data_IF_069637606700
#
_entry.id   IF_069637606700
#
_cell.length_a   1.000
_cell.length_b   1.000
_cell.length_c   1.000
_cell.angle_alpha   90.00
_cell.angle_beta   90.00
_cell.angle_gamma   90.00
#
_symmetry.space_group_name_H-M   'P 1'
#
loop_
_entity.id
_entity.type
_entity.pdbx_description
1 polymer ?
#
# COMPACT_ATOMS: atom_id res chain seq x y z
N UNK A 1 -19.06 12.27 28.85
CA UNK A 1 -18.74 11.83 27.53
C UNK A 1 -17.46 12.91 27.18
N UNK A 2 -16.30 12.46 26.75
CA UNK A 2 -15.22 13.51 26.26
C UNK A 2 -15.90 14.70 25.53
N UNK A 3 -15.55 16.08 25.21
CA UNK A 3 -16.09 16.75 24.72
C UNK A 3 -15.21 16.62 23.17
N UNK A 4 -16.57 17.08 22.32
CA UNK A 4 -16.53 16.35 20.47
C UNK A 4 -14.84 17.04 19.90
N UNK A 5 -14.19 16.34 19.77
CA UNK A 5 -12.91 16.53 18.99
C UNK A 5 -13.34 16.69 17.57
N UNK A 6 -12.89 18.10 17.23
CA UNK A 6 -13.07 18.26 15.94
C UNK A 6 -11.67 17.98 15.01
N UNK A 7 -12.20 16.71 14.21
CA UNK A 7 -11.28 16.12 13.12
C UNK A 7 -11.01 16.78 12.05
N UNK A 8 -9.83 17.50 11.62
CA UNK A 8 -9.92 18.52 10.47
C UNK A 8 -9.69 16.93 9.30
N UNK A 9 -10.39 17.37 8.28
CA UNK A 9 -10.59 16.52 6.62
C UNK A 9 -10.62 17.24 5.58
N UNK A 10 -9.93 16.85 4.69
CA UNK A 10 -9.17 17.29 3.29
C UNK A 10 -9.07 16.03 2.62
N UNK A 11 -9.31 16.93 1.32
CA UNK A 11 -9.27 15.31 -0.07
C UNK A 11 -7.67 16.24 -0.27
N UNK A 12 -6.28 15.21 0.07
CA UNK A 12 -4.63 15.21 -0.55
C UNK A 12 -4.70 15.51 -2.34
N UNK A 13 -4.54 15.88 -2.97
CA UNK A 13 -3.64 15.89 -3.95
C UNK A 13 -3.53 14.50 -5.08
N UNK A 14 -4.12 14.78 -6.24
CA UNK A 14 -4.31 13.50 -7.11
C UNK A 14 -3.29 12.69 -7.17
N UNK A 15 -2.95 11.80 -7.20
CA UNK A 15 -1.53 10.68 -7.60
C UNK A 15 -1.31 10.85 -9.17
N UNK A 16 -0.34 11.34 -9.39
CA UNK A 16 0.56 11.36 -10.47
C UNK A 16 1.41 10.71 -11.35
N UNK A 17 1.60 9.96 -12.21
CA UNK A 17 2.35 8.46 -12.61
C UNK A 17 3.33 8.62 -12.39
N UNK A 18 3.82 7.84 -11.78
CA UNK A 18 5.82 8.14 -11.91
C UNK A 18 5.89 8.65 -10.29
N UNK A 19 4.88 9.33 -9.67
CA UNK A 19 5.46 9.83 -8.45
C UNK A 19 5.10 7.88 -7.28
N UNK A 20 5.91 8.12 -6.20
CA UNK A 20 5.62 6.96 -5.14
C UNK A 20 4.87 5.69 -5.46
N UNK A 21 5.33 5.38 -6.96
CA UNK A 21 5.05 4.18 -7.19
C UNK A 21 3.92 3.66 -7.94
N UNK A 22 3.10 5.34 -8.05
CA UNK A 22 1.79 5.31 -8.77
C UNK A 22 1.72 5.14 -10.50
N UNK A 23 0.53 4.04 -10.71
CA UNK A 23 1.49 3.69 -12.22
C UNK A 23 -0.35 4.29 -13.58
N UNK A 24 -1.06 4.72 -12.59
CA UNK A 24 -2.41 5.29 -13.50
C UNK A 24 -3.46 4.09 -12.59
N UNK A 25 -4.46 3.98 -12.35
CA UNK A 25 -5.57 3.31 -12.29
C UNK A 25 -6.14 2.74 -12.93
N UNK A 26 -5.47 1.34 -12.86
CA UNK A 26 -6.19 -0.19 -13.07
C UNK A 26 -6.88 -0.89 -13.26
N UNK A 27 -8.31 -0.53 -12.61
CA UNK A 27 -9.09 -1.66 -12.04
C UNK A 27 -9.70 -2.56 -12.78
N UNK A 28 -9.40 -4.12 -12.00
CA UNK A 28 -9.75 -5.52 -13.01
C UNK A 28 -8.24 -5.96 -13.48
N UNK A 29 -7.52 -4.94 -13.52
CA UNK A 29 -6.04 -5.15 -13.87
C UNK A 29 -5.50 -6.50 -13.33
N UNK A 30 -4.81 -7.64 -13.07
CA UNK A 30 -3.75 -8.84 -12.62
C UNK A 30 -2.75 -8.88 -13.91
N UNK A 31 -1.57 -8.86 -12.89
CA UNK A 31 0.17 -8.95 -13.35
C UNK A 31 0.49 -10.12 -12.63
N UNK A 32 0.56 -10.77 -13.32
CA UNK A 32 1.70 -11.76 -12.49
C UNK A 32 3.29 -11.81 -12.49
N UNK A 33 4.38 -11.25 -11.41
CA UNK A 33 5.62 -11.11 -11.20
C UNK A 33 6.31 -12.22 -11.13
N UNK A 34 7.45 -12.65 -11.89
CA UNK A 34 7.95 -14.15 -11.85
C UNK A 34 8.63 -14.26 -11.13
N UNK A 35 8.93 -15.28 -10.41
CA UNK A 35 10.12 -15.45 -9.43
C UNK A 35 11.23 -15.21 -10.21
N UNK A 36 12.55 -14.82 -9.13
CA UNK A 36 13.39 -13.96 -9.51
C UNK A 36 13.66 -12.46 -9.84
N UNK A 37 12.11 -11.77 -10.61
CA UNK A 37 11.64 -10.19 -10.57
C UNK A 37 12.50 -9.70 -9.86
N UNK A 38 12.80 -8.70 -10.94
CA UNK A 38 14.34 -7.37 -9.49
C UNK A 38 13.41 -6.03 -10.21
N UNK A 39 12.32 -5.84 -10.38
CA UNK A 39 11.86 -4.75 -11.20
C UNK A 39 12.27 -3.22 -10.67
N UNK A 40 12.60 -3.43 -9.36
CA UNK A 40 12.93 -1.96 -8.06
C UNK A 40 14.80 -2.00 -7.79
N UNK A 41 15.20 -2.96 -8.75
CA UNK A 41 17.01 -3.20 -8.67
C UNK A 41 17.17 -3.44 -7.12
N UNK A 42 16.07 -4.36 -6.30
CA UNK A 42 16.21 -4.64 -4.95
C UNK A 42 16.01 -6.20 -4.85
N UNK A 43 15.46 -6.78 -4.12
CA UNK A 43 15.75 -8.09 -3.40
C UNK A 43 14.50 -9.20 -4.13
N UNK A 44 14.92 -9.79 -5.23
CA UNK A 44 14.37 -10.39 -6.61
C UNK A 44 13.25 -11.25 -5.53
N UNK A 45 12.68 -11.55 -6.63
CA UNK A 45 10.91 -12.43 -5.64
C UNK A 45 11.69 -13.89 -5.35
N UNK A 46 11.16 -14.63 -4.79
CA UNK A 46 11.32 -15.94 -4.07
C UNK A 46 10.32 -17.28 -4.57
N UNK A 47 9.05 -16.52 -5.41
CA UNK A 47 8.02 -17.56 -5.96
C UNK A 47 7.40 -16.39 -7.12
N UNK A 48 6.38 -16.91 -7.52
CA UNK A 48 5.67 -16.32 -8.12
C UNK A 48 4.58 -15.58 -8.10
N UNK A 49 4.48 -14.71 -8.07
CA UNK A 49 3.29 -13.49 -7.05
C UNK A 49 2.30 -12.81 -8.28
N UNK A 50 0.66 -13.12 -7.78
CA UNK A 50 -0.12 -12.54 -8.63
C UNK A 50 -0.51 -11.41 -8.36
N UNK A 51 -0.34 -10.08 -8.80
CA UNK A 51 -1.03 -8.65 -8.30
C UNK A 51 -2.36 -8.25 -8.92
N UNK A 52 -3.52 -8.02 -7.92
CA UNK A 52 -4.44 -7.96 -8.43
C UNK A 52 -4.24 -6.39 -8.23
N UNK A 53 -4.72 -5.60 -9.29
CA UNK A 53 -4.42 -4.11 -9.15
C UNK A 53 -6.02 -3.22 -9.01
N UNK A 54 -6.28 -2.38 -8.07
CA UNK A 54 -7.02 -1.22 -8.20
C UNK A 54 -8.53 -1.95 -7.50
N UNK A 55 -8.24 -3.15 -6.72
CA UNK A 55 -9.65 -3.83 -6.42
C UNK A 55 -10.25 -2.99 -5.78
N UNK A 56 -11.38 -2.93 -5.99
CA UNK A 56 -12.72 -2.14 -5.24
C UNK A 56 -13.26 -2.92 -4.40
N UNK A 57 -13.44 -1.92 -3.03
CA UNK A 57 -14.25 -2.38 -1.82
C UNK A 57 -14.87 -1.30 -1.75
N UNK A 58 -16.48 -1.23 -1.72
CA UNK A 58 -17.45 -0.56 -1.49
C UNK A 58 -17.71 -0.78 0.46
N UNK A 59 -17.52 0.27 1.15
CA UNK A 59 -17.94 0.56 2.33
C UNK A 59 -19.35 0.89 2.33
N UNK A 60 -19.85 0.30 3.75
CA UNK A 60 -20.77 0.75 4.45
C UNK A 60 -21.76 1.71 3.86
N UNK A 61 -21.15 3.57 4.09
CA UNK A 61 -21.51 4.61 3.65
C UNK A 61 -21.23 4.64 2.20
N UNK A 62 -21.29 3.59 1.13
CA UNK A 62 -20.66 4.23 -0.36
C UNK A 62 -19.61 4.39 -0.92
N UNK A 63 -18.75 4.66 0.06
CA UNK A 63 -17.45 5.19 -0.28
C UNK A 63 -16.49 3.89 -0.95
N UNK A 64 -15.72 4.01 -1.85
CA UNK A 64 -14.90 3.31 -2.74
C UNK A 64 -13.94 3.66 -2.32
N UNK A 65 -13.11 2.75 -1.23
CA UNK A 65 -11.86 1.97 -1.11
C UNK A 65 -11.24 1.10 -2.27
N UNK A 66 -10.06 1.63 -2.71
CA UNK A 66 -9.07 0.51 -4.24
C UNK A 66 -8.20 0.39 -2.94
N UNK A 67 -7.41 -1.08 -3.28
CA UNK A 67 -6.69 -2.01 -2.82
C UNK A 67 -5.57 -2.78 -3.71
N UNK A 68 -4.76 -3.15 -3.72
CA UNK A 68 -3.59 -4.08 -4.13
C UNK A 68 -3.62 -5.30 -3.53
N UNK A 69 -3.86 -6.56 -4.06
CA UNK A 69 -3.80 -7.77 -3.72
C UNK A 69 -2.68 -8.34 -4.25
N UNK A 70 -2.00 -8.66 -3.27
CA UNK A 70 -0.39 -9.28 -3.85
C UNK A 70 -1.01 -10.98 -3.20
N UNK A 71 -0.86 -12.04 -3.84
CA UNK A 71 -0.57 -13.34 -3.78
C UNK A 71 -0.38 -14.17 -4.47
N UNK A 72 0.58 -15.65 -4.04
CA UNK A 72 0.56 -16.28 -4.79
C UNK A 72 0.05 -16.90 -5.90
N UNK A 73 0.85 -17.07 -7.23
CA UNK A 73 0.17 -17.41 -8.24
C UNK A 73 -0.28 -18.78 -8.42
N UNK A 74 -1.36 -19.03 -8.96
CA UNK A 74 -1.57 -20.46 -9.10
C UNK A 74 -2.30 -21.16 -7.88
N UNK A 75 -2.72 -20.80 -6.50
CA UNK A 75 -3.57 -20.81 -5.57
C UNK A 75 -5.00 -20.72 -5.62
N UNK A 76 -5.57 -21.96 -5.75
CA UNK A 76 -7.10 -21.82 -6.41
C UNK A 76 -7.63 -22.26 -4.54
N UNK A 77 -7.05 -22.21 -3.40
CA UNK A 77 -7.38 -22.45 -1.93
C UNK A 77 -7.81 -21.03 -1.31
N UNK A 78 -8.64 -21.49 -0.26
CA UNK A 78 -8.55 -19.97 0.54
C UNK A 78 -7.11 -19.58 1.47
N UNK A 79 -6.70 -18.82 1.24
CA UNK A 79 -5.10 -18.08 1.66
C UNK A 79 -5.73 -17.32 2.70
N UNK A 80 -5.19 -16.95 4.28
CA UNK A 80 -5.15 -16.22 5.13
C UNK A 80 -4.44 -14.79 4.59
N UNK A 81 -4.98 -13.82 4.26
CA UNK A 81 -4.78 -12.04 3.80
C UNK A 81 -4.61 -11.65 4.91
N UNK A 82 -3.29 -10.50 4.88
CA UNK A 82 -2.83 -9.58 5.93
C UNK A 82 -2.85 -7.96 5.39
N UNK A 83 -3.38 -7.08 6.03
CA UNK A 83 -4.42 -6.00 5.64
C UNK A 83 -3.11 -4.82 6.18
N UNK A 84 -2.57 -4.33 5.35
CA UNK A 84 -1.68 -3.11 5.66
C UNK A 84 -2.53 -2.17 5.00
N UNK A 85 -3.05 -1.21 6.51
CA UNK A 85 -4.05 0.03 6.22
C UNK A 85 -3.56 1.41 6.33
N UNK A 86 -2.72 2.07 6.09
CA UNK A 86 -2.53 3.52 5.97
C UNK A 86 -2.38 4.42 4.61
N UNK A 87 -2.70 5.99 4.97
CA UNK A 87 -2.73 6.79 4.29
C UNK A 87 -1.00 7.16 2.86
N UNK A 88 -0.22 6.14 3.18
CA UNK A 88 0.78 7.01 2.69
C UNK A 88 0.75 6.45 0.89
N UNK A 89 -0.04 5.62 0.23
CA UNK A 89 -0.49 5.21 -0.64
C UNK A 89 0.26 3.60 -0.83
N UNK A 90 -0.83 2.90 -1.63
CA UNK A 90 -0.74 1.25 -1.43
C UNK A 90 0.57 0.76 -2.54
N UNK A 91 1.38 1.92 -3.23
CA UNK A 91 2.43 1.21 -3.84
C UNK A 91 3.56 2.10 -3.62
N UNK A 92 3.67 2.87 -2.41
CA UNK A 92 4.48 3.61 -1.90
C UNK A 92 5.74 2.89 -1.33
N UNK A 93 6.73 2.53 -1.65
CA UNK A 93 7.95 1.58 -1.07
C UNK A 93 8.60 2.54 -0.02
N UNK A 94 8.91 1.35 0.65
CA UNK A 94 9.84 1.99 1.67
C UNK A 94 11.42 1.76 1.11
N UNK A 95 11.49 1.40 -0.37
CA UNK A 95 12.59 1.98 -0.51
C UNK A 95 13.19 3.68 -1.21
N UNK A 96 11.65 4.19 -1.51
CA UNK A 96 11.56 5.70 -1.66
C UNK A 96 11.50 6.06 -0.44
N UNK A 97 10.85 4.99 0.76
CA UNK A 97 10.77 6.27 2.41
C UNK A 97 11.53 6.55 2.63
N UNK A 98 12.49 5.25 2.97
CA UNK A 98 13.44 5.07 4.10
C UNK A 98 15.03 6.12 3.63
N UNK A 99 15.33 6.17 2.37
CA UNK A 99 16.22 7.63 2.27
C UNK A 99 16.29 9.22 2.86
N UNK A 100 14.92 8.72 3.36
CA UNK A 100 14.51 10.54 4.30
C UNK A 100 14.74 10.60 5.50
N UNK A 101 14.95 8.83 5.95
CA UNK A 101 14.90 8.94 7.67
C UNK A 101 16.31 8.67 7.78
N UNK A 102 17.00 9.33 8.96
CA UNK A 102 18.23 8.95 9.43
C UNK A 102 18.90 7.76 9.20
N UNK A 103 20.05 7.39 8.67
CA UNK A 103 20.61 5.75 8.38
C UNK A 103 18.78 4.94 7.98
N UNK A 104 18.18 5.15 7.42
CA UNK A 104 17.53 4.61 6.42
C UNK A 104 16.28 3.76 7.69
N UNK A 105 16.21 3.96 8.87
CA UNK A 105 16.10 3.33 10.16
C UNK A 105 16.62 2.13 10.41
N UNK A 106 17.96 2.21 10.06
CA UNK A 106 18.75 0.87 9.97
C UNK A 106 18.39 -0.20 9.20
N UNK A 107 17.08 -0.02 8.45
CA UNK A 107 16.86 -1.08 7.75
C UNK A 107 17.89 -1.77 6.52
N UNK A 108 18.50 -2.70 5.59
CA UNK A 108 19.36 -2.31 5.03
C UNK A 108 18.50 -3.01 3.37
N UNK A 109 18.99 -1.86 2.66
CA UNK A 109 18.17 -1.87 1.30
C UNK A 109 17.77 -3.42 0.91
N UNK A 110 19.10 -4.42 0.86
CA UNK A 110 18.97 -5.75 0.56
C UNK A 110 17.90 -6.62 1.37
N UNK A 111 17.24 -6.02 2.23
CA UNK A 111 16.11 -6.62 2.87
C UNK A 111 14.35 -6.56 2.16
N UNK A 112 14.45 -5.44 1.31
CA UNK A 112 13.72 -4.50 0.88
C UNK A 112 13.29 -5.42 -0.59
N UNK A 113 12.29 -5.65 -1.21
CA UNK A 113 11.71 -6.07 -2.75
C UNK A 113 11.40 -5.16 -3.46
N UNK A 114 10.85 -3.75 -2.77
CA UNK A 114 10.13 -2.69 -3.21
C UNK A 114 8.85 -3.15 -4.10
N UNK A 115 8.41 -4.30 -3.90
CA UNK A 115 6.57 -4.93 -3.72
C UNK A 115 6.37 -4.38 -2.30
N UNK A 116 6.57 -4.31 -1.31
CA UNK A 116 5.89 -3.77 -0.11
C UNK A 116 5.46 -2.76 -0.26
N UNK A 117 4.51 -1.92 0.48
CA UNK A 117 4.37 -0.75 0.76
C UNK A 117 4.83 -0.44 2.12
N UNK A 118 5.31 0.73 2.37
CA UNK A 118 6.06 1.55 3.30
C UNK A 118 4.93 1.29 4.17
N UNK A 119 5.44 0.75 5.92
CA UNK A 119 4.86 0.20 7.11
C UNK A 119 4.65 -1.01 6.45
N UNK A 120 4.24 -1.59 5.45
CA UNK A 120 3.39 -3.20 4.84
C UNK A 120 4.71 -4.42 5.06
N UNK A 121 3.80 -5.50 4.95
CA UNK A 121 4.56 -6.63 4.95
C UNK A 121 5.29 -7.03 3.03
N UNK A 122 6.55 -7.10 3.08
CA UNK A 122 6.89 -7.66 1.87
C UNK A 122 6.12 -8.70 1.07
N UNK A 123 5.40 -8.96 0.08
CA UNK A 123 5.13 -9.43 -0.79
C UNK A 123 5.89 -11.26 -1.00
N UNK A 124 7.76 -10.78 -1.29
CA UNK A 124 8.36 -10.70 -1.64
C UNK A 124 8.48 -12.23 -0.06
N UNK A 125 8.49 -12.28 0.38
CA UNK A 125 8.53 -12.92 1.85
C UNK A 125 7.70 -13.42 2.44
N UNK A 126 6.19 -13.30 2.28
CA UNK A 126 4.56 -13.83 2.58
C UNK A 126 4.11 -14.18 1.08
N UNK A 127 4.00 -14.00 0.30
CA UNK A 127 3.48 -14.79 -0.53
C UNK A 127 3.88 -16.69 -1.08
N UNK A 128 5.69 -16.53 -0.68
CA UNK A 128 5.89 -17.88 -0.44
C UNK A 128 5.29 -18.70 0.53
N UNK A 129 4.89 -18.37 1.60
CA UNK A 129 4.78 -19.08 2.98
C UNK A 129 2.80 -19.10 2.82
N UNK A 130 2.67 -18.67 1.67
CA UNK A 130 0.55 -19.06 1.79
C UNK A 130 -0.11 -17.82 2.09
N UNK A 131 0.35 -16.91 2.09
CA UNK A 131 -0.30 -15.55 2.59
C UNK A 131 -0.33 -14.21 1.76
N UNK A 132 -2.10 -14.17 1.73
CA UNK A 132 -1.97 -12.71 0.89
C UNK A 132 -1.63 -11.78 1.33
N UNK A 133 -0.96 -10.47 0.89
CA UNK A 133 -0.73 -9.04 1.44
C UNK A 133 -1.72 -7.56 0.87
N UNK A 134 -2.68 -7.48 1.25
CA UNK A 134 -3.41 -6.13 0.89
C UNK A 134 -2.86 -5.26 0.99
N UNK A 135 -2.29 -4.05 0.46
CA UNK A 135 -2.16 -2.98 0.27
C UNK A 135 -3.31 -2.16 0.27
N UNK A 136 -4.00 -1.33 1.42
CA UNK A 136 -4.90 -0.80 0.93
C UNK A 136 -4.56 0.92 1.12
N UNK A 137 -5.46 1.93 -0.16
CA UNK A 137 -5.49 3.49 -0.42
C UNK A 137 -6.49 3.47 0.82
N UNK A 138 -6.46 4.33 1.90
CA UNK A 138 -7.32 4.62 2.69
C UNK A 138 -8.25 5.38 2.14
N UNK A 139 -9.33 6.11 3.02
CA UNK A 139 -10.15 7.11 1.96
C UNK A 139 -9.35 8.68 1.92
N UNK A 140 -9.58 9.40 0.94
CA UNK A 140 -9.02 10.33 0.67
C UNK A 140 -7.79 10.48 0.34
N UNK A 141 -7.05 8.64 0.24
CA UNK A 141 -5.75 8.38 -0.33
C UNK A 141 -5.58 7.55 -1.71
N UNK A 142 -4.60 8.52 -2.98
CA UNK A 142 -4.81 7.76 -4.24
C UNK A 142 -6.36 8.19 -4.81
N UNK A 143 -6.51 6.80 -5.08
CA UNK A 143 -8.22 7.11 -6.33
C UNK A 143 -8.94 6.58 -5.32
N UNK A 144 -8.96 6.07 -3.92
CA UNK A 144 -9.83 6.00 -3.07
C UNK A 144 -10.75 7.12 -3.05
N UNK A 145 -12.44 7.45 -2.31
CA UNK A 145 -13.28 8.57 -2.40
C UNK A 145 -13.28 8.80 -1.48
N UNK A 146 -13.40 10.18 -0.94
CA UNK A 146 -13.14 10.41 0.90
C UNK A 146 -12.61 11.75 0.64
N UNK A 147 -12.29 11.87 2.23
CA UNK A 147 -10.92 12.60 2.32
C UNK A 147 -10.18 12.43 3.45
N UNK A 148 -9.11 12.58 4.03
CA UNK A 148 -7.94 12.15 5.21
C UNK A 148 -8.45 12.74 6.21
N UNK A 149 -8.62 12.36 7.47
CA UNK A 149 -8.13 13.13 8.86
C UNK A 149 -7.40 13.28 8.93
N UNK A 150 -7.24 14.16 9.65
CA UNK A 150 -5.71 14.97 10.34
C UNK A 150 -5.95 14.23 11.63
N UNK A 151 -4.78 13.73 12.21
CA UNK A 151 -4.80 13.91 13.77
C UNK A 151 -3.28 14.60 13.70
N UNK A 152 -3.99 15.95 13.76
CA UNK A 152 -3.30 16.87 14.22
C UNK A 152 -3.78 17.32 15.34
N UNK A 153 -3.20 17.52 16.52
CA UNK A 153 -3.19 18.04 18.13
C UNK A 153 -3.20 19.54 16.92
N UNK A 154 -4.21 20.59 17.56
CA UNK A 154 -4.26 21.45 17.47
C UNK A 154 -2.77 22.61 17.42
N UNK A 155 -2.30 22.82 16.88
CA UNK A 155 -1.29 23.86 16.96
C UNK A 155 -2.34 25.23 16.28
N UNK A 156 -2.56 25.88 17.14
CA UNK A 156 -2.89 27.21 17.35
C UNK A 156 -1.73 28.49 16.80
N UNK A 157 -1.68 28.60 15.52
CA UNK A 157 -0.39 29.39 15.47
C UNK A 157 -1.17 30.72 16.09
N UNK A 158 -0.97 31.00 17.40
CA UNK A 158 -1.14 32.78 17.97
C UNK A 158 -0.27 32.86 17.42
#
# INVERSE_FOLDING_TARGET
MPPPVQVARRRILEPKIGENGYQGFQPGKSTVLPAGWNGHNAKALKSDIRVDHDVEIVMHDGVRLYVDIYRPEGSTEKIPAVLSWSFYGKKYSALEMLPMCVWNCCVPRSDLSGTEKFEGLDPQKWCPKGYAIVSVDTRGAGNSDGEIGYIMADFEIG
#
